data_IF_411809214791
#
_entry.id   IF_411809214791
#
_cell.length_a   1.000
_cell.length_b   1.000
_cell.length_c   1.000
_cell.angle_alpha   90.00
_cell.angle_beta   90.00
_cell.angle_gamma   90.00
#
_symmetry.space_group_name_H-M   'P 1'
#
loop_
_entity.id
_entity.type
_entity.pdbx_description
1 polymer ?
#
# COMPACT_ATOMS: atom_id res chain seq x y z
N UNK A 1 -7.48 12.51 15.52
CA UNK A 1 -7.66 11.62 14.51
C UNK A 1 -9.03 10.45 15.39
N UNK A 2 -9.84 10.31 14.94
CA UNK A 2 -10.58 9.08 15.57
C UNK A 2 -10.25 7.47 15.02
N UNK A 3 -9.90 6.61 16.19
CA UNK A 3 -9.92 5.16 15.41
C UNK A 3 -10.20 4.43 14.40
N UNK A 4 -12.25 5.48 14.09
CA UNK A 4 -12.54 4.71 13.01
C UNK A 4 -12.10 5.08 11.30
N UNK A 5 -11.58 6.89 11.49
CA UNK A 5 -10.91 7.25 10.49
C UNK A 5 -9.73 6.65 9.64
N UNK A 6 -8.80 6.10 10.76
CA UNK A 6 -7.69 5.49 10.13
C UNK A 6 -7.96 4.73 9.74
N UNK A 7 -8.76 3.47 10.73
CA UNK A 7 -9.37 2.21 9.88
C UNK A 7 -9.80 2.53 8.87
N UNK A 8 -10.57 3.25 8.60
CA UNK A 8 -11.08 3.84 7.02
C UNK A 8 -10.08 4.23 5.85
N UNK A 9 -9.12 4.66 6.55
CA UNK A 9 -8.27 5.34 5.43
C UNK A 9 -7.21 3.98 5.10
N UNK A 10 -6.54 3.33 5.89
CA UNK A 10 -5.83 2.25 5.69
C UNK A 10 -7.17 0.93 4.86
N UNK A 11 -8.25 0.82 5.16
CA UNK A 11 -8.98 0.18 4.25
C UNK A 11 -9.21 0.99 2.82
N UNK A 12 -9.20 2.04 2.54
CA UNK A 12 -9.47 2.35 1.03
C UNK A 12 -7.73 2.70 0.81
N UNK A 13 -7.15 2.92 1.42
CA UNK A 13 -5.80 2.10 0.93
C UNK A 13 -5.36 1.23 0.27
N UNK A 14 -6.04 -0.05 1.25
CA UNK A 14 -5.86 -1.63 0.81
C UNK A 14 -6.60 -1.67 -0.50
N UNK A 15 -7.65 -1.58 -0.09
CA UNK A 15 -8.75 -1.62 -1.62
C UNK A 15 -7.61 -0.91 -2.69
N UNK A 16 -7.32 0.40 -2.95
CA UNK A 16 -6.50 0.82 -4.02
C UNK A 16 -5.64 -0.05 -4.36
N UNK A 17 -4.85 -0.88 -3.64
CA UNK A 17 -3.97 -1.16 -3.37
C UNK A 17 -4.30 -2.62 -4.53
N UNK A 18 -5.11 -3.19 -4.03
CA UNK A 18 -5.53 -4.65 -4.35
C UNK A 18 -5.92 -4.62 -5.82
N UNK A 19 -6.82 -3.63 -6.44
CA UNK A 19 -6.98 -2.49 -7.48
C UNK A 19 -6.06 -2.42 -8.49
N UNK A 20 -5.20 -1.79 -7.86
CA UNK A 20 -4.15 -2.10 -8.63
C UNK A 20 -3.03 -3.03 -8.96
N UNK A 21 -3.34 -4.39 -8.30
CA UNK A 21 -2.70 -5.57 -8.29
C UNK A 21 -3.72 -6.48 -9.39
N UNK A 22 -4.91 -6.31 -9.23
CA UNK A 22 -6.20 -6.80 -10.17
C UNK A 22 -5.75 -6.38 -11.63
N UNK A 23 -5.97 -4.70 -11.91
CA UNK A 23 -5.77 -4.13 -13.09
C UNK A 23 -4.43 -4.52 -13.95
N UNK A 24 -3.11 -4.54 -13.22
CA UNK A 24 -1.93 -4.87 -13.39
C UNK A 24 -1.83 -6.60 -14.17
N UNK A 25 -2.62 -7.44 -13.38
CA UNK A 25 -2.39 -8.71 -13.63
C UNK A 25 -3.49 -8.67 -14.72
N UNK A 26 -4.74 -8.29 -14.79
CA UNK A 26 -5.58 -7.90 -15.98
C UNK A 26 -4.78 -7.46 -17.51
N UNK A 27 -4.25 -6.32 -16.91
CA UNK A 27 -3.42 -5.89 -18.36
C UNK A 27 -2.28 -6.35 -18.95
N UNK A 28 -1.73 -7.50 -17.87
CA UNK A 28 -0.40 -8.28 -18.80
C UNK A 28 -1.20 -9.61 -19.18
N UNK A 29 -2.30 -10.21 -19.05
CA UNK A 29 -2.86 -11.14 -19.39
C UNK A 29 -3.46 -11.06 -20.87
N UNK A 30 -4.16 -9.44 -21.20
CA UNK A 30 -4.60 -8.60 -22.42
C UNK A 30 -3.68 -8.77 -23.54
N UNK A 31 -2.28 -8.07 -22.52
CA UNK A 31 -1.13 -7.89 -23.56
C UNK A 31 -0.63 -9.45 -24.39
N UNK A 32 -0.62 -10.32 -23.49
CA UNK A 32 -0.09 -11.48 -23.36
C UNK A 32 -0.98 -12.28 -24.69
N UNK A 33 -2.34 -12.15 -24.26
CA UNK A 33 -3.27 -12.82 -25.65
C UNK A 33 -3.57 -12.10 -26.84
N UNK A 34 -3.61 -10.67 -26.77
CA UNK A 34 -4.01 -10.21 -27.84
C UNK A 34 -2.31 -9.53 -29.03
N UNK A 35 -1.65 -8.82 -28.02
CA UNK A 35 -0.49 -8.97 -28.76
C UNK A 35 0.97 -9.92 -28.58
N UNK A 36 0.65 -10.98 -28.98
CA UNK A 36 1.74 -12.11 -28.67
C UNK A 36 2.83 -12.02 -29.74
N UNK A 37 3.11 -11.48 -30.53
CA UNK A 37 4.74 -10.82 -31.41
C UNK A 37 4.79 -9.17 -31.04
N UNK A 38 4.13 -8.39 -30.05
CA UNK A 38 4.78 -7.09 -29.75
C UNK A 38 4.83 -7.11 -28.31
N UNK A 39 5.68 -8.74 -28.06
CA UNK A 39 5.85 -8.62 -26.50
C UNK A 39 6.88 -7.64 -25.96
N UNK A 40 6.35 -6.61 -24.69
CA UNK A 40 7.33 -5.72 -24.30
C UNK A 40 8.59 -5.90 -24.34
N UNK A 41 9.57 -5.05 -24.25
CA UNK A 41 11.11 -5.35 -23.51
C UNK A 41 11.38 -6.14 -22.88
N UNK A 42 12.05 -6.99 -22.63
CA UNK A 42 12.91 -8.21 -21.29
C UNK A 42 12.24 -6.96 -20.27
N UNK A 43 12.90 -6.31 -20.10
CA UNK A 43 13.56 -5.05 -19.05
C UNK A 43 11.80 -4.27 -18.58
N UNK A 44 10.64 -4.07 -19.58
CA UNK A 44 9.47 -3.60 -18.99
C UNK A 44 9.05 -4.79 -18.33
N UNK A 45 9.04 -6.56 -18.49
CA UNK A 45 8.22 -7.39 -17.75
C UNK A 45 9.09 -7.70 -17.09
N UNK A 46 10.08 -7.26 -16.76
CA UNK A 46 10.73 -7.75 -15.57
C UNK A 46 10.66 -6.51 -14.19
N UNK A 47 10.46 -5.37 -15.04
CA UNK A 47 9.94 -3.95 -13.99
C UNK A 47 8.56 -4.17 -13.06
N UNK A 48 7.49 -5.02 -14.58
CA UNK A 48 6.39 -4.98 -14.10
C UNK A 48 6.01 -6.07 -13.11
N UNK A 49 6.76 -7.43 -13.19
CA UNK A 49 6.59 -8.29 -12.13
C UNK A 49 7.68 -7.59 -10.87
N UNK A 50 8.36 -6.82 -10.86
CA UNK A 50 8.99 -6.11 -10.03
C UNK A 50 7.85 -4.99 -9.01
N UNK A 51 7.24 -4.55 -9.74
CA UNK A 51 6.22 -3.61 -8.99
C UNK A 51 4.81 -4.66 -8.93
N UNK A 52 4.49 -5.39 -8.93
CA UNK A 52 3.65 -6.41 -8.99
C UNK A 52 4.07 -6.79 -7.63
N UNK A 53 5.42 -7.53 -7.30
CA UNK A 53 6.19 -8.25 -5.69
C UNK A 53 5.97 -7.02 -5.27
N UNK A 54 6.31 -5.84 -5.14
CA UNK A 54 6.15 -4.60 -3.98
C UNK A 54 4.73 -4.55 -3.15
N UNK A 55 3.57 -4.06 -5.05
CA UNK A 55 2.49 -4.43 -4.41
C UNK A 55 2.01 -5.34 -3.85
N UNK A 56 2.09 -6.36 -3.67
CA UNK A 56 1.75 -7.83 -3.15
C UNK A 56 2.77 -7.81 -1.46
N UNK A 57 3.62 -7.43 -1.43
CA UNK A 57 4.14 -7.16 0.25
C UNK A 57 3.82 -5.82 0.12
N UNK A 58 3.55 -5.25 0.25
CA UNK A 58 3.19 -3.66 0.61
C UNK A 58 1.38 -3.78 1.18
N UNK A 59 0.55 -4.98 0.50
CA UNK A 59 -0.69 -4.85 0.37
C UNK A 59 -0.46 -6.23 1.94
N UNK A 60 -0.03 -7.11 1.80
CA UNK A 60 0.60 -8.22 3.35
C UNK A 60 0.62 -7.07 4.69
N UNK A 61 1.52 -6.45 4.12
CA UNK A 61 1.81 -4.99 5.20
C UNK A 61 0.99 -4.40 5.65
N UNK A 62 0.35 -3.94 4.85
CA UNK A 62 -1.15 -3.06 5.25
C UNK A 62 -1.97 -3.73 6.23
N UNK A 63 -2.41 -5.09 5.33
CA UNK A 63 -3.79 -5.86 5.93
C UNK A 63 -3.09 -6.45 7.38
N UNK A 64 -1.79 -6.44 7.71
CA UNK A 64 -1.21 -6.95 8.57
C UNK A 64 -1.13 -5.78 9.48
N UNK A 65 -1.20 -4.49 9.32
CA UNK A 65 -1.12 -3.28 10.12
C UNK A 65 -2.65 -2.87 10.76
N UNK A 66 -3.69 -3.82 10.04
CA UNK A 66 -4.86 -3.25 10.44
C UNK A 66 -5.39 -4.19 11.63
N UNK A 67 -4.77 -5.58 11.50
CA UNK A 67 -4.93 -5.80 12.91
C UNK A 67 -3.75 -5.29 14.21
N UNK A 68 -2.77 -5.41 13.33
CA UNK A 68 -2.00 -4.48 14.41
C UNK A 68 -2.64 -3.19 14.98
N UNK A 69 -3.43 -2.49 14.52
CA UNK A 69 -3.66 -0.96 15.18
C UNK A 69 -4.48 -0.98 16.37
N UNK A 70 -5.18 -2.47 16.68
CA UNK A 70 -5.89 -2.65 17.91
C UNK A 70 -5.12 -3.02 19.05
N UNK A 71 -4.24 -3.33 18.82
CA UNK A 71 -3.05 -3.97 20.41
C UNK A 71 -1.33 -3.14 20.47
N UNK A 72 -1.25 -3.10 18.82
CA UNK A 72 0.17 -2.23 18.97
C UNK A 72 0.28 -0.88 18.01
N UNK A 73 -0.41 0.14 18.48
CA UNK A 73 -0.75 0.99 17.67
C UNK A 73 0.68 2.11 17.02
N UNK A 74 1.56 1.74 17.69
CA UNK A 74 2.80 2.12 17.31
C UNK A 74 3.37 1.46 16.19
N UNK A 75 3.35 -0.12 16.21
CA UNK A 75 3.90 -0.54 15.14
C UNK A 75 2.92 -0.57 14.19
N UNK A 76 1.73 -0.55 14.65
CA UNK A 76 1.25 -0.56 13.40
C UNK A 76 1.20 0.45 12.39
N UNK A 77 1.21 1.92 12.89
CA UNK A 77 2.02 3.01 12.38
C UNK A 77 3.03 3.00 11.74
N UNK A 78 4.10 2.40 11.84
CA UNK A 78 5.64 1.96 11.43
C UNK A 78 5.13 1.42 10.45
N UNK A 79 4.57 0.55 10.41
CA UNK A 79 4.41 -0.62 8.99
C UNK A 79 3.70 0.50 7.80
N UNK A 80 3.04 1.20 8.29
CA UNK A 80 2.13 2.18 7.44
C UNK A 80 2.77 3.32 6.84
N UNK A 81 3.98 3.49 7.68
CA UNK A 81 4.35 4.90 7.24
C UNK A 81 5.78 4.08 6.26
N UNK A 82 6.38 3.13 6.49
CA UNK A 82 7.43 1.89 5.70
C UNK A 82 6.36 1.67 4.25
N UNK A 83 5.59 1.24 4.41
CA UNK A 83 4.40 0.95 3.48
C UNK A 83 4.25 2.38 2.16
N UNK A 84 4.04 3.22 2.97
CA UNK A 84 3.54 4.65 2.16
C UNK A 84 4.77 5.21 1.64
N UNK A 85 5.93 5.05 2.15
CA UNK A 85 7.54 5.98 1.79
C UNK A 85 8.45 4.96 0.88
N UNK A 86 7.99 3.81 0.98
CA UNK A 86 8.71 3.07 0.07
C UNK A 86 7.72 2.91 -0.98
N UNK A 87 6.74 2.93 -1.25
CA UNK A 87 5.86 2.71 -2.68
C UNK A 87 6.29 4.12 -3.09
N UNK A 88 6.10 4.82 -2.83
CA UNK A 88 6.11 6.00 -3.70
C UNK A 88 7.13 6.03 -4.68
N UNK A 89 8.89 5.55 -4.68
CA UNK A 89 9.56 5.63 -5.49
C UNK A 89 9.80 4.51 -6.04
N UNK A 90 9.66 3.19 -5.36
CA UNK A 90 9.33 1.87 -5.92
C UNK A 90 8.20 1.38 -7.06
N UNK A 91 7.26 2.52 -6.96
CA UNK A 91 6.02 2.41 -8.35
C UNK A 91 6.11 3.61 -9.17
N UNK A 92 7.40 4.63 -9.13
CA UNK A 92 7.50 5.66 -9.75
C UNK A 92 6.57 6.54 -9.48
N UNK A 93 5.70 6.80 -8.54
CA UNK A 93 4.86 7.54 -8.19
C UNK A 93 3.52 7.34 -8.33
N UNK A 94 3.36 5.99 -8.92
CA UNK A 94 1.91 5.58 -9.63
C UNK A 94 0.52 5.58 -8.49
N UNK A 95 1.31 4.90 -6.92
CA UNK A 95 0.86 4.79 -6.07
C UNK A 95 0.45 6.30 -4.98
N UNK A 96 0.91 7.30 -5.44
CA UNK A 96 1.00 8.63 -4.62
C UNK A 96 -0.48 8.37 -3.83
N UNK A 97 -1.24 8.46 -4.38
CA UNK A 97 -2.90 9.08 -3.46
C UNK A 97 -3.00 7.42 -2.34
N UNK A 98 -2.42 6.30 -2.64
CA UNK A 98 -2.49 5.19 -1.44
C UNK A 98 -1.36 5.28 -0.83
N UNK A 99 -0.25 5.61 -1.02
CA UNK A 99 0.89 5.99 0.09
C UNK A 99 0.51 6.89 1.26
N UNK A 100 -0.12 8.58 0.24
CA UNK A 100 -0.40 9.15 1.34
C UNK A 100 -1.42 8.75 2.45
N UNK A 101 -2.57 8.36 2.21
CA UNK A 101 -3.56 7.66 2.40
C UNK A 101 -2.89 6.70 3.80
N UNK A 102 -2.01 5.78 3.74
CA UNK A 102 -1.18 5.28 4.75
C UNK A 102 0.28 6.08 5.75
N UNK A 103 0.41 6.67 4.74
CA UNK A 103 1.12 7.92 6.17
C UNK A 103 0.64 8.93 6.79
N UNK A 104 -0.76 9.13 6.93
CA UNK A 104 -1.87 10.45 7.49
C UNK A 104 -2.57 8.83 8.36
N UNK A 105 -2.46 8.04 8.04
CA UNK A 105 -3.08 6.60 8.72
C UNK A 105 -2.20 6.47 9.72
N UNK A 106 -1.04 6.15 9.35
CA UNK A 106 0.45 6.21 9.97
C UNK A 106 0.96 6.34 11.31
N UNK A 107 0.55 7.86 10.53
CA UNK A 107 0.74 9.32 11.74
C UNK A 107 0.18 9.15 12.83
N UNK A 108 -1.53 8.87 12.54
CA UNK A 108 -2.60 8.87 13.20
C UNK A 108 -2.24 8.07 14.17
N UNK A 109 -1.84 6.91 14.44
CA UNK A 109 -1.48 5.53 15.39
C UNK A 109 -0.19 6.33 16.36
N UNK A 110 1.03 7.19 15.91
CA UNK A 110 1.66 7.93 17.32
C UNK A 110 0.88 8.98 17.97
N UNK A 111 -0.20 9.48 17.69
CA UNK A 111 -0.83 10.47 18.21
C UNK A 111 -1.59 10.40 19.47
N UNK A 112 -1.52 8.86 19.71
CA UNK A 112 -2.57 8.20 20.39
C UNK A 112 -1.52 8.14 22.13
N UNK A 113 -0.69 8.59 22.55
CA UNK A 113 -0.01 8.99 23.72
C UNK A 113 -0.01 9.78 24.59
N UNK A 114 -0.03 11.24 23.98
CA UNK A 114 -0.36 12.37 24.85
C UNK A 114 -1.64 12.92 25.63
N UNK A 115 -3.09 11.86 25.68
CA UNK A 115 -4.05 12.28 26.63
C UNK A 115 -4.02 11.55 27.80
N UNK A 116 -2.87 10.26 27.68
CA UNK A 116 -2.72 9.69 28.89
C UNK A 116 -2.00 9.49 29.83
N UNK A 117 -1.02 10.86 29.75
CA UNK A 117 0.02 11.11 30.39
C UNK A 117 -0.15 12.47 31.10
N UNK A 118 -1.35 12.45 31.41
CA UNK A 118 -2.08 13.81 31.53
C UNK A 118 -3.42 13.81 32.80
N UNK A 119 -3.61 12.64 33.56
CA UNK A 119 -4.26 12.12 34.17
C UNK A 119 -3.74 11.18 35.31
#
# INVERSE_FOLDING_TARGET
MNRTWRRRLVIIGVSLQALVLLLGVGMMVVVMLKYPNELPARTEVMYAWFVFIVHAIGLGLAVYSLGLMGRQPKRAGVYLLLTGLLMIPLTLGATVIQSLLFMVAGLGCFRRQSYFLSA
#
